data_IF_946789294139
#
_entry.id   IF_946789294139
#
_cell.length_a   1.000
_cell.length_b   1.000
_cell.length_c   1.000
_cell.angle_alpha   90.00
_cell.angle_beta   90.00
_cell.angle_gamma   90.00
#
_symmetry.space_group_name_H-M   'P 1'
#
loop_
_entity.id
_entity.type
_entity.pdbx_description
1 polymer ?
#
# COMPACT_ATOMS: atom_id res chain seq x y z
N UNK A 1 -0.51 10.21 19.32
CA UNK A 1 -1.77 10.00 19.05
C UNK A 1 -2.03 8.67 19.28
N UNK A 2 -2.63 8.10 20.41
CA UNK A 2 -2.80 6.61 20.18
C UNK A 2 -4.25 6.36 20.16
N UNK A 3 -4.39 5.16 19.62
CA UNK A 3 -5.89 5.25 19.26
C UNK A 3 -6.61 4.78 20.51
N UNK A 4 -6.25 4.12 21.17
CA UNK A 4 -6.45 4.78 22.70
C UNK A 4 -7.05 5.73 23.31
N UNK A 5 -6.47 6.84 23.15
CA UNK A 5 -6.95 8.02 23.23
C UNK A 5 -7.95 8.59 22.85
N UNK A 6 -8.81 8.12 21.34
CA UNK A 6 -9.42 8.40 20.54
C UNK A 6 -10.51 7.67 20.99
N UNK A 7 -11.76 8.41 21.90
CA UNK A 7 -13.00 7.50 22.60
C UNK A 7 -13.88 7.09 21.68
N UNK A 8 -13.90 7.48 20.54
CA UNK A 8 -15.11 7.25 19.25
C UNK A 8 -14.58 6.04 17.97
N UNK A 9 -13.04 5.91 17.75
CA UNK A 9 -12.76 4.75 17.05
C UNK A 9 -13.02 3.85 18.34
N UNK A 10 -12.90 3.71 19.86
CA UNK A 10 -12.28 2.91 20.26
C UNK A 10 -14.15 2.16 20.58
N UNK A 11 -14.94 2.74 20.59
CA UNK A 11 -16.53 2.39 20.56
C UNK A 11 -17.20 1.63 19.28
N UNK A 12 -16.01 1.71 18.07
CA UNK A 12 -16.44 0.59 16.78
C UNK A 12 -16.23 -0.56 16.83
N UNK A 13 -16.84 -1.34 16.00
CA UNK A 13 -16.93 -2.80 15.88
C UNK A 13 -15.82 -3.03 15.11
N UNK A 14 -15.43 -4.27 15.30
CA UNK A 14 -13.88 -4.11 14.11
C UNK A 14 -14.07 -4.07 12.74
N UNK A 15 -15.15 -4.84 12.06
CA UNK A 15 -15.57 -4.16 10.53
C UNK A 15 -15.77 -2.77 10.54
N UNK A 16 -16.41 -1.95 11.27
CA UNK A 16 -16.62 -0.19 11.24
C UNK A 16 -14.76 -0.03 11.61
N UNK A 17 -14.11 -0.37 12.03
CA UNK A 17 -12.79 0.23 11.82
C UNK A 17 -12.20 -0.18 10.63
N UNK A 18 -12.18 -1.50 10.11
CA UNK A 18 -11.70 -1.33 8.99
C UNK A 18 -12.02 -0.60 7.74
N UNK A 19 -13.55 -0.12 7.92
CA UNK A 19 -14.27 0.44 6.88
C UNK A 19 -13.58 2.21 6.83
N UNK A 20 -13.31 2.33 8.39
CA UNK A 20 -12.81 3.92 8.82
C UNK A 20 -11.56 3.72 8.36
N UNK A 21 -11.02 2.84 8.64
CA UNK A 21 -8.99 2.55 8.29
C UNK A 21 -8.95 3.00 6.12
N UNK A 22 -10.19 2.21 6.04
CA UNK A 22 -10.03 2.66 4.22
C UNK A 22 -10.52 3.67 3.94
N UNK A 23 -12.19 4.68 4.59
CA UNK A 23 -12.07 5.49 4.36
C UNK A 23 -10.66 6.83 4.50
N UNK A 24 -10.55 6.53 5.50
CA UNK A 24 -9.18 7.70 5.77
C UNK A 24 -7.78 7.14 5.07
N UNK A 25 -7.99 5.68 4.49
CA UNK A 25 -6.56 5.66 3.33
C UNK A 25 -6.85 6.59 1.94
N UNK A 26 -8.47 6.49 1.50
CA UNK A 26 -8.61 7.03 0.45
C UNK A 26 -8.56 8.74 0.33
N UNK A 27 -8.80 9.17 1.84
CA UNK A 27 -8.90 10.73 1.62
C UNK A 27 -7.49 11.00 2.04
N UNK A 28 -6.24 10.00 2.34
CA UNK A 28 -5.05 10.25 2.67
C UNK A 28 -4.25 10.51 0.91
N UNK A 29 -4.64 9.10 0.37
CA UNK A 29 -4.38 8.97 -1.13
C UNK A 29 -5.23 9.69 -2.11
N UNK A 30 -6.00 10.71 -1.47
CA UNK A 30 -7.00 12.16 -2.35
C UNK A 30 -5.92 13.60 -2.49
N UNK A 31 -4.76 13.19 -1.43
CA UNK A 31 -4.21 14.64 -1.61
C UNK A 31 -2.37 13.77 -1.75
N UNK A 32 -2.25 13.37 -2.49
CA UNK A 32 -0.60 12.41 -2.95
C UNK A 32 0.53 13.50 -3.18
N UNK A 33 -0.02 14.59 -3.08
CA UNK A 33 1.03 16.22 -3.00
C UNK A 33 1.45 16.30 -1.75
N UNK A 34 0.63 16.18 -0.63
CA UNK A 34 0.96 16.35 0.89
C UNK A 34 2.27 15.35 1.36
N UNK A 35 2.85 14.29 1.01
CA UNK A 35 3.70 13.82 1.33
C UNK A 35 4.91 13.09 -0.20
N UNK A 36 5.93 14.03 -0.39
CA UNK A 36 6.89 14.34 -1.42
C UNK A 36 7.72 13.01 -1.46
N UNK A 37 7.56 12.44 -2.70
CA UNK A 37 8.46 11.02 -2.15
C UNK A 37 9.77 11.61 -2.55
N UNK A 38 10.94 11.39 -1.74
CA UNK A 38 12.62 11.68 -1.61
C UNK A 38 12.79 11.49 -3.28
N UNK A 39 13.91 11.88 -3.61
CA UNK A 39 14.42 11.73 -5.10
C UNK A 39 15.50 9.94 -4.89
N UNK A 40 16.06 10.31 -3.55
CA UNK A 40 16.41 8.43 -3.42
C UNK A 40 15.70 7.11 -3.56
N UNK A 41 14.25 7.41 -3.05
CA UNK A 41 13.22 6.15 -3.42
C UNK A 41 13.08 6.00 -4.51
N UNK A 42 13.01 7.22 -5.28
CA UNK A 42 12.85 7.25 -7.24
C UNK A 42 14.07 6.44 -7.77
N UNK A 43 14.83 7.22 -7.63
CA UNK A 43 16.16 6.34 -7.74
C UNK A 43 16.17 4.93 -8.05
N UNK A 44 15.61 4.37 -5.94
CA UNK A 44 15.72 2.63 -6.01
C UNK A 44 14.80 2.56 -6.52
N UNK A 45 13.77 2.59 -7.17
CA UNK A 45 12.81 2.32 -7.76
C UNK A 45 12.98 2.15 -9.45
N UNK A 46 14.01 3.05 -9.61
CA UNK A 46 14.33 2.95 -11.55
C UNK A 46 15.56 1.79 -11.11
N UNK A 47 16.33 1.94 -10.23
CA UNK A 47 17.48 0.65 -10.35
C UNK A 47 16.79 -0.75 -9.97
N UNK A 48 15.92 -0.74 -9.28
CA UNK A 48 14.95 -2.20 -9.62
C UNK A 48 14.52 -2.34 -10.43
N UNK A 49 13.45 -1.54 -11.20
CA UNK A 49 13.11 -1.79 -12.91
C UNK A 49 14.06 -1.95 -13.47
N UNK A 50 15.63 -1.73 -13.59
CA UNK A 50 16.18 -1.84 -14.82
C UNK A 50 16.76 -3.12 -14.25
N UNK A 51 17.10 -3.69 -13.16
CA UNK A 51 16.98 -4.99 -12.93
C UNK A 51 16.34 -5.84 -13.29
N UNK A 52 15.12 -5.87 -12.91
CA UNK A 52 14.05 -6.52 -13.42
C UNK A 52 13.50 -6.92 -14.89
N UNK A 53 13.65 -5.67 -16.14
CA UNK A 53 14.11 -5.74 -16.95
C UNK A 53 15.02 -5.84 -17.60
N UNK A 54 16.11 -6.12 -17.34
CA UNK A 54 17.78 -6.86 -17.37
C UNK A 54 17.23 -8.29 -16.75
N UNK A 55 16.83 -8.85 -15.81
CA UNK A 55 16.56 -10.25 -15.53
C UNK A 55 15.43 -10.31 -14.63
N UNK A 56 14.53 -10.70 -15.54
CA UNK A 56 12.83 -10.76 -14.54
C UNK A 56 13.19 -11.95 -13.39
N UNK A 57 14.21 -12.63 -13.30
CA UNK A 57 13.96 -13.80 -12.67
C UNK A 57 12.52 -14.78 -12.10
N UNK A 58 11.88 -15.07 -11.12
CA UNK A 58 10.86 -15.91 -11.21
C UNK A 58 9.65 -14.92 -10.90
N UNK A 59 9.54 -13.57 -11.21
CA UNK A 59 8.61 -12.80 -10.88
C UNK A 59 7.55 -13.02 -11.30
N UNK A 60 6.30 -13.34 -11.40
CA UNK A 60 4.78 -13.44 -11.66
C UNK A 60 3.84 -12.63 -11.91
N UNK A 61 3.52 -11.74 -12.81
CA UNK A 61 2.49 -11.17 -13.44
C UNK A 61 1.72 -11.41 -12.34
N UNK A 62 0.15 -10.41 -12.02
CA UNK A 62 -0.99 -10.73 -10.88
C UNK A 62 -1.96 -11.54 -11.77
N UNK A 63 -1.74 -12.19 -12.97
CA UNK A 63 -2.77 -12.61 -13.53
C UNK A 63 -1.90 -14.10 -13.50
N UNK A 64 -0.42 -14.49 -13.89
CA UNK A 64 0.50 -15.42 -13.41
C UNK A 64 0.41 -16.18 -11.93
N UNK A 65 0.16 -14.78 -10.99
CA UNK A 65 0.28 -15.13 -9.44
C UNK A 65 -1.47 -15.69 -9.30
N UNK A 66 -2.49 -15.57 -9.49
CA UNK A 66 -3.43 -15.65 -9.16
C UNK A 66 -4.02 -17.60 -10.32
N UNK A 67 -3.75 -17.45 -11.18
CA UNK A 67 -3.46 -18.79 -11.97
C UNK A 67 -2.70 -19.85 -11.17
N UNK A 68 -1.73 -19.79 -10.16
CA UNK A 68 -0.95 -20.30 -9.61
C UNK A 68 -1.59 -20.76 -8.13
N UNK A 69 -2.17 -19.65 -7.47
CA UNK A 69 -2.72 -20.00 -6.13
C UNK A 69 -4.24 -20.40 -6.10
N UNK A 70 -5.06 -20.74 -7.15
CA UNK A 70 -6.37 -21.07 -7.69
C UNK A 70 -5.86 -22.63 -7.68
N UNK A 71 -5.18 -23.26 -7.77
CA UNK A 71 -5.34 -24.85 -8.11
C UNK A 71 -4.94 -25.60 -6.25
#
# INVERSE_FOLDING_TARGET
MRVSDMHEITKLSTPEKILLVEDLWDSIASDESSVPVPQSHMEELDRRMRRYEASPGNLLTLDELRTRIEK
#
